data_IF_059209063016
#
_entry.id   IF_059209063016
#
_cell.length_a   1.000
_cell.length_b   1.000
_cell.length_c   1.000
_cell.angle_alpha   90.00
_cell.angle_beta   90.00
_cell.angle_gamma   90.00
#
_symmetry.space_group_name_H-M   'P 1'
#
loop_
_entity.id
_entity.type
_entity.pdbx_description
1 polymer ?
#
# COMPACT_ATOMS: atom_id res chain seq x y z
N UNK A 1 -5.05 -29.15 -28.67
CA UNK A 1 -5.91 -29.09 -27.71
C UNK A 1 -5.89 -30.13 -26.68
N UNK A 2 -5.79 -29.50 -25.77
CA UNK A 2 -5.62 -29.88 -24.14
C UNK A 2 -5.63 -28.76 -23.36
N UNK A 3 -7.17 -29.36 -23.01
CA UNK A 3 -7.74 -27.73 -22.02
C UNK A 3 -7.07 -28.21 -20.72
N UNK A 4 -6.17 -26.78 -20.23
CA UNK A 4 -5.90 -26.72 -19.01
C UNK A 4 -6.68 -26.39 -17.98
N UNK A 5 -6.90 -27.38 -17.19
CA UNK A 5 -7.96 -27.03 -16.20
C UNK A 5 -7.66 -25.93 -15.03
N UNK A 6 -8.80 -24.81 -14.98
CA UNK A 6 -8.56 -23.80 -14.02
C UNK A 6 -8.44 -25.05 -12.77
N UNK A 7 -7.24 -24.74 -12.25
CA UNK A 7 -7.30 -25.47 -10.54
C UNK A 7 -7.51 -24.09 -9.88
N UNK A 8 -8.64 -24.18 -9.24
CA UNK A 8 -8.84 -23.50 -7.91
C UNK A 8 -7.57 -23.59 -7.07
N UNK A 9 -6.47 -22.22 -6.68
CA UNK A 9 -5.55 -22.23 -5.71
C UNK A 9 -6.26 -22.35 -4.53
N UNK A 10 -6.70 -23.91 -4.15
CA UNK A 10 -7.12 -24.01 -2.98
C UNK A 10 -5.52 -23.64 -1.67
N UNK A 11 -5.70 -22.50 -0.68
CA UNK A 11 -4.23 -22.65 0.09
C UNK A 11 -4.04 -23.56 0.70
N UNK A 12 -2.41 -23.56 0.96
CA UNK A 12 -1.82 -24.36 1.17
C UNK A 12 -2.59 -24.73 2.43
N UNK A 13 -2.44 -26.20 3.30
CA UNK A 13 -2.85 -26.61 4.95
C UNK A 13 -1.79 -25.48 5.46
N UNK A 14 -0.10 -25.57 5.53
CA UNK A 14 0.15 -24.59 6.42
C UNK A 14 -0.27 -23.28 6.64
N UNK A 15 -0.64 -22.60 5.08
CA UNK A 15 -1.17 -21.27 4.97
C UNK A 15 -2.44 -21.20 6.18
N UNK A 16 -3.65 -21.95 5.63
CA UNK A 16 -4.68 -21.92 6.50
C UNK A 16 -4.66 -22.03 8.14
N UNK A 17 -3.13 -22.75 8.80
CA UNK A 17 -2.88 -22.62 9.74
C UNK A 17 -2.42 -21.71 10.43
N UNK A 18 -1.84 -20.79 9.55
CA UNK A 18 -0.73 -19.54 9.94
C UNK A 18 -2.55 -18.50 9.84
N UNK A 19 -2.79 -19.07 9.23
CA UNK A 19 -4.09 -17.52 9.18
C UNK A 19 -5.25 -17.84 10.17
N UNK A 20 -5.62 -19.25 10.91
CA UNK A 20 -6.07 -18.98 11.94
C UNK A 20 -5.58 -18.98 13.35
N UNK A 21 -4.12 -19.49 13.41
CA UNK A 21 -3.12 -19.25 14.57
C UNK A 21 -3.58 -17.48 14.82
N UNK A 22 -2.97 -16.77 13.58
CA UNK A 22 -2.83 -15.10 13.59
C UNK A 22 -4.27 -14.66 14.11
N UNK A 23 -5.31 -15.31 13.53
CA UNK A 23 -6.59 -14.84 13.82
C UNK A 23 -6.79 -14.87 15.19
N UNK A 24 -6.34 -16.35 16.11
CA UNK A 24 -6.68 -16.23 17.50
C UNK A 24 -5.36 -15.35 17.98
N UNK A 25 -4.30 -15.00 17.73
CA UNK A 25 -3.74 -14.41 18.79
C UNK A 25 -4.09 -12.55 18.52
N UNK A 26 -4.60 -12.04 17.36
CA UNK A 26 -4.97 -10.65 17.13
C UNK A 26 -6.35 -10.84 17.48
N UNK A 27 -7.07 -12.28 17.75
CA UNK A 27 -8.63 -11.91 18.64
C UNK A 27 -8.11 -12.07 20.35
N UNK A 28 -7.13 -12.50 20.77
CA UNK A 28 -6.52 -12.83 21.50
C UNK A 28 -6.08 -11.37 22.54
N UNK A 29 -5.04 -10.93 21.79
CA UNK A 29 -4.46 -9.44 21.96
C UNK A 29 -5.68 -8.37 22.43
N UNK A 30 -7.23 -8.38 21.44
CA UNK A 30 -7.87 -6.92 21.11
C UNK A 30 -9.16 -7.52 22.32
N UNK A 31 -9.02 -8.91 22.83
CA UNK A 31 -9.97 -9.64 24.00
C UNK A 31 -9.10 -8.88 25.33
N UNK A 32 -8.09 -9.49 25.42
CA UNK A 32 -7.04 -9.16 26.75
C UNK A 32 -7.07 -7.71 27.24
N UNK A 33 -7.95 -6.48 26.17
CA UNK A 33 -7.70 -5.16 27.08
C UNK A 33 -8.39 -4.69 27.25
N UNK A 34 -9.61 -5.79 27.22
CA UNK A 34 -11.44 -5.65 28.38
C UNK A 34 -11.08 -6.05 29.57
N UNK A 35 -10.03 -6.63 30.23
CA UNK A 35 -10.50 -7.28 31.24
C UNK A 35 -9.39 -6.85 32.81
N UNK A 36 -9.95 -5.88 33.21
CA UNK A 36 -9.06 -5.37 34.68
C UNK A 36 -9.73 -4.16 35.39
N UNK A 37 -11.06 -4.70 35.63
CA UNK A 37 -11.97 -3.76 36.64
C UNK A 37 -12.45 -4.97 37.53
N UNK A 38 -11.48 -4.76 38.93
CA UNK A 38 -11.79 -4.95 40.09
C UNK A 38 -13.02 -4.41 40.80
N UNK A 39 -13.57 -5.48 41.27
CA UNK A 39 -15.01 -5.20 42.23
C UNK A 39 -14.68 -4.53 43.21
N UNK A 40 -15.35 -3.09 42.66
CA UNK A 40 -16.15 -2.23 43.99
C UNK A 40 -17.48 -1.52 43.84
N UNK A 41 -18.01 -1.64 44.88
CA UNK A 41 -19.62 -1.24 45.09
C UNK A 41 -19.19 0.34 45.07
N UNK A 42 -20.00 1.15 44.38
CA UNK A 42 -20.59 2.61 44.43
C UNK A 42 -21.24 2.59 43.27
N UNK A 43 -22.42 3.12 43.37
CA UNK A 43 -23.65 3.62 42.62
C UNK A 43 -23.17 4.92 42.65
N UNK A 44 -23.64 5.67 41.18
CA UNK A 44 -23.12 6.74 40.41
C UNK A 44 -24.11 7.14 39.53
N UNK A 45 -24.83 7.86 38.62
CA UNK A 45 -25.54 7.80 37.58
C UNK A 45 -25.00 7.79 36.37
N UNK A 46 -25.07 7.32 35.43
CA UNK A 46 -24.93 6.41 34.40
C UNK A 46 -24.10 7.94 33.40
N UNK A 47 -23.60 8.01 33.42
CA UNK A 47 -22.69 9.04 32.49
C UNK A 47 -22.58 8.06 31.04
N UNK A 48 -23.36 7.85 29.87
CA UNK A 48 -23.33 7.29 28.57
C UNK A 48 -21.95 7.27 28.06
N UNK A 49 -20.92 6.66 28.41
CA UNK A 49 -19.64 6.25 27.37
C UNK A 49 -20.05 6.07 26.18
N UNK A 50 -19.93 7.25 25.48
CA UNK A 50 -19.59 6.94 23.84
C UNK A 50 -18.68 5.71 23.96
N UNK A 51 -19.08 4.80 23.39
CA UNK A 51 -18.13 3.19 22.74
C UNK A 51 -17.91 3.73 21.64
N UNK A 52 -16.78 4.31 21.39
CA UNK A 52 -16.14 4.95 19.93
C UNK A 52 -15.80 3.71 19.34
N UNK A 53 -16.75 3.06 17.99
CA UNK A 53 -16.39 1.75 17.84
C UNK A 53 -14.67 1.53 17.63
N UNK A 54 -14.56 0.31 17.58
CA UNK A 54 -12.84 -0.40 17.14
C UNK A 54 -12.59 0.26 15.48
N UNK A 55 -11.45 0.65 15.29
CA UNK A 55 -11.44 0.91 13.93
C UNK A 55 -10.70 -0.61 13.11
N UNK A 56 -11.12 -1.70 13.73
CA UNK A 56 -10.53 -2.75 13.61
C UNK A 56 -11.31 -3.75 14.12
N UNK A 57 -11.84 -5.04 12.70
CA UNK A 57 -13.06 -6.04 12.98
C UNK A 57 -12.55 -6.56 13.71
N UNK A 58 -13.18 -7.81 14.36
CA UNK A 58 -12.89 -8.78 15.02
C UNK A 58 -13.02 -10.23 14.09
N UNK A 59 -12.58 -10.09 12.82
CA UNK A 59 -12.18 -10.97 11.78
C UNK A 59 -11.98 -10.27 10.84
N UNK A 60 -10.43 -10.22 9.87
CA UNK A 60 -10.17 -9.67 8.42
C UNK A 60 -11.07 -10.50 7.42
N UNK A 61 -10.95 -9.15 6.92
CA UNK A 61 -11.72 -9.24 4.88
C UNK A 61 -10.63 -9.35 4.52
N UNK A 62 -10.93 -11.04 3.73
CA UNK A 62 -9.76 -11.77 3.13
C UNK A 62 -9.72 -11.86 1.43
N UNK A 63 -11.19 -11.36 0.68
CA UNK A 63 -11.61 -10.81 -0.09
C UNK A 63 -10.30 -10.39 -0.73
N UNK A 64 -9.96 -10.20 -1.98
CA UNK A 64 -8.53 -9.54 -2.72
C UNK A 64 -9.43 -9.21 -4.42
N UNK A 65 -9.10 -7.82 -4.43
CA UNK A 65 -9.39 -7.22 -5.71
C UNK A 65 -8.02 -7.58 -6.33
N UNK A 66 -7.95 -8.20 -7.51
CA UNK A 66 -7.20 -8.24 -8.55
C UNK A 66 -6.90 -7.65 -9.61
N UNK A 67 -6.30 -7.04 -10.69
CA UNK A 67 -6.32 -6.74 -11.89
C UNK A 67 -5.22 -7.26 -12.41
N UNK A 68 -4.90 -7.06 -13.55
CA UNK A 68 -3.74 -7.22 -14.50
C UNK A 68 -4.04 -6.31 -15.80
N UNK A 69 -2.24 -6.56 -16.23
CA UNK A 69 -2.72 -5.94 -17.87
C UNK A 69 -1.27 -5.44 -18.63
N UNK A 70 -1.09 -4.76 -19.42
CA UNK A 70 0.32 -5.00 -20.17
C UNK A 70 -0.15 -3.64 -21.11
N UNK A 71 1.44 -3.25 -21.14
CA UNK A 71 1.74 -1.83 -21.99
C UNK A 71 1.89 -2.61 -23.75
N UNK A 72 1.80 -2.11 -24.55
CA UNK A 72 2.44 -2.52 -25.98
C UNK A 72 3.79 -2.36 -26.04
N UNK A 73 4.59 -1.40 -25.28
CA UNK A 73 6.22 -1.80 -25.08
C UNK A 73 6.84 -2.76 -24.54
N UNK A 74 6.17 -3.10 -23.70
CA UNK A 74 6.41 -4.97 -23.18
C UNK A 74 6.30 -4.24 -21.30
N UNK A 75 5.93 -3.44 -20.54
CA UNK A 75 5.20 -3.22 -19.11
C UNK A 75 4.33 -4.51 -19.24
N UNK A 76 4.56 -5.18 -18.32
CA UNK A 76 3.23 -6.11 -17.49
C UNK A 76 3.01 -5.47 -15.92
N UNK A 77 1.78 -5.84 -16.00
CA UNK A 77 1.80 -4.88 -14.41
C UNK A 77 0.29 -6.45 -13.80
N UNK A 78 1.04 -6.58 -12.28
CA UNK A 78 -0.66 -6.71 -11.98
C UNK A 78 -0.89 -5.77 -10.10
N UNK A 79 -2.19 -5.67 -10.26
CA UNK A 79 -2.39 -5.42 -8.67
C UNK A 79 -2.86 -5.79 -8.11
N UNK A 80 -2.73 -6.27 -6.38
CA UNK A 80 -3.95 -6.55 -4.98
C UNK A 80 -3.89 -5.78 -4.49
N UNK A 81 -5.70 -5.92 -3.96
CA UNK A 81 -5.85 -5.22 -2.70
C UNK A 81 -6.71 -5.73 -1.64
N UNK A 82 -6.42 -5.70 -0.58
CA UNK A 82 -7.70 -6.20 0.46
C UNK A 82 -7.46 -5.35 1.75
N UNK A 83 -9.19 -5.45 2.21
CA UNK A 83 -9.28 -4.93 3.42
C UNK A 83 -8.82 -5.31 4.45
N UNK A 84 -8.63 -6.07 4.61
CA UNK A 84 -7.70 -7.27 5.93
C UNK A 84 -8.77 -6.71 7.50
N UNK A 85 -7.95 -6.25 8.24
CA UNK A 85 -8.44 -5.56 9.72
C UNK A 85 -9.25 -4.36 9.71
N UNK A 86 -9.15 -3.50 8.93
CA UNK A 86 -9.78 -2.44 9.11
C UNK A 86 -11.18 -2.35 8.61
N UNK A 87 -11.94 -1.93 10.01
CA UNK A 87 -13.61 -1.75 9.54
C UNK A 87 -13.91 -1.34 8.13
N UNK A 88 -13.47 -0.41 6.93
CA UNK A 88 -13.69 0.29 5.58
C UNK A 88 -12.23 -0.12 5.05
N UNK A 89 -11.95 -0.39 3.72
CA UNK A 89 -11.15 -0.09 3.06
C UNK A 89 -10.94 1.44 2.78
N UNK A 90 -9.76 2.01 2.79
CA UNK A 90 -10.08 3.19 2.22
C UNK A 90 -8.78 3.66 1.25
N UNK A 91 -8.41 2.84 1.01
CA UNK A 91 -6.85 2.91 -0.47
C UNK A 91 -8.07 2.74 -1.55
N UNK A 92 -6.99 3.53 -2.83
CA UNK A 92 -7.37 3.27 -4.25
C UNK A 92 -6.41 3.35 -5.12
N UNK A 93 -6.43 2.88 -6.29
CA UNK A 93 -5.36 2.66 -7.00
C UNK A 93 -5.41 3.14 -8.57
N UNK A 94 -4.29 3.49 -9.10
CA UNK A 94 -4.54 3.56 -10.67
C UNK A 94 -3.14 2.74 -11.85
N UNK A 95 -4.32 1.94 -12.04
CA UNK A 95 -3.18 1.53 -13.59
C UNK A 95 -3.68 1.76 -14.74
N UNK A 96 -2.73 2.77 -15.22
CA UNK A 96 -2.75 2.94 -16.43
C UNK A 96 -1.80 2.92 -17.53
N UNK A 97 -1.66 1.74 -17.94
CA UNK A 97 -0.31 0.70 -18.86
C UNK A 97 -0.46 1.84 -19.87
N UNK A 98 -1.03 2.20 -20.66
CA UNK A 98 -0.65 3.13 -21.55
C UNK A 98 -1.99 4.34 -21.64
N UNK A 99 -0.97 5.75 -22.14
CA UNK A 99 -1.48 6.99 -22.02
C UNK A 99 -2.03 6.96 -23.51
N UNK A 100 -2.44 8.17 -23.72
CA UNK A 100 -2.93 8.00 -24.94
C UNK A 100 -2.31 9.08 -26.08
N UNK A 101 -2.50 9.25 -27.07
CA UNK A 101 -1.80 10.38 -28.43
C UNK A 101 -0.54 10.65 -28.58
N UNK A 102 -0.02 11.42 -28.39
CA UNK A 102 1.20 11.63 -28.37
C UNK A 102 2.25 10.54 -27.28
N UNK A 103 1.69 10.64 -26.13
CA UNK A 103 1.71 9.42 -24.95
C UNK A 103 1.77 8.33 -24.93
N UNK A 104 1.84 7.60 -26.09
CA UNK A 104 1.27 6.48 -25.90
C UNK A 104 2.22 5.42 -26.00
N UNK A 105 2.98 5.54 -25.30
CA UNK A 105 4.49 5.07 -24.71
C UNK A 105 5.01 5.15 -23.26
N UNK A 106 3.95 5.91 -23.05
CA UNK A 106 3.90 6.31 -21.15
C UNK A 106 2.41 5.48 -20.45
N UNK A 107 3.44 5.45 -19.42
CA UNK A 107 2.64 4.27 -18.65
C UNK A 107 1.88 5.72 -16.85
N UNK A 108 1.29 5.18 -16.13
CA UNK A 108 1.05 5.86 -15.02
C UNK A 108 0.36 5.03 -13.99
N UNK A 109 1.23 4.54 -12.88
CA UNK A 109 0.35 3.91 -11.78
C UNK A 109 1.27 4.91 -10.38
N UNK A 110 -0.11 4.71 -9.42
CA UNK A 110 -0.90 5.15 -8.32
C UNK A 110 -0.78 4.18 -7.18
N UNK A 111 -0.63 4.57 -5.99
CA UNK A 111 -1.14 3.96 -4.51
C UNK A 111 -1.40 5.30 -4.09
N UNK A 112 -3.15 4.89 -3.44
CA UNK A 112 -3.44 5.81 -2.75
C UNK A 112 -4.19 5.68 -1.36
N UNK A 113 -3.05 6.16 -0.30
CA UNK A 113 -3.60 5.27 1.41
C UNK A 113 -4.64 6.46 1.82
N UNK A 114 -5.76 5.87 1.94
CA UNK A 114 -6.76 7.15 2.56
C UNK A 114 -6.92 6.74 4.10
N UNK A 115 -7.31 8.01 4.76
CA UNK A 115 -7.40 7.83 5.91
C UNK A 115 -8.51 9.00 6.53
N UNK A 116 -9.11 9.03 7.28
CA UNK A 116 -10.56 9.23 8.41
C UNK A 116 -11.54 9.18 7.28
N UNK A 117 -11.70 8.10 6.21
CA UNK A 117 -12.76 8.22 4.82
C UNK A 117 -11.83 8.02 3.95
N UNK A 118 -12.80 7.47 2.90
CA UNK A 118 -12.44 7.35 2.08
C UNK A 118 -12.46 8.23 0.27
N UNK A 119 -13.22 9.18 0.84
CA UNK A 119 -13.83 9.94 -0.37
C UNK A 119 -12.64 10.87 -0.73
N UNK A 120 -11.30 11.39 -0.33
CA UNK A 120 -10.42 11.76 -0.63
C UNK A 120 -9.00 11.03 -1.49
N UNK A 121 -9.27 10.04 -1.19
CA UNK A 121 -8.24 9.25 -1.98
C UNK A 121 -8.84 8.68 -2.96
N UNK A 122 -10.84 8.46 -3.09
CA UNK A 122 -11.26 8.29 -4.54
C UNK A 122 -11.27 9.39 -5.44
N UNK A 123 -11.43 10.99 -4.61
CA UNK A 123 -11.39 12.13 -5.83
C UNK A 123 -9.82 11.90 -6.35
N UNK A 124 -8.80 12.20 -5.44
CA UNK A 124 -7.38 11.70 -5.93
C UNK A 124 -7.04 10.86 -6.96
N UNK A 125 -7.58 9.49 -7.10
CA UNK A 125 -7.17 8.44 -7.77
C UNK A 125 -8.09 8.94 -8.79
N UNK A 126 -8.72 9.92 -9.24
CA UNK A 126 -10.27 10.17 -10.46
C UNK A 126 -9.83 11.34 -11.20
N UNK A 127 -8.46 11.98 -10.27
CA UNK A 127 -8.45 13.51 -10.95
C UNK A 127 -6.63 14.12 -10.82
N UNK A 128 -5.70 13.15 -10.32
CA UNK A 128 -4.32 13.46 -10.21
C UNK A 128 -3.76 13.50 -11.78
N UNK A 129 -3.82 12.41 -12.08
CA UNK A 129 -3.27 12.33 -13.44
C UNK A 129 -3.84 13.36 -14.45
N UNK A 130 -5.12 13.65 -14.82
CA UNK A 130 -5.87 14.82 -15.38
C UNK A 130 -5.30 16.06 -14.91
N UNK A 131 -5.03 16.31 -13.49
CA UNK A 131 -3.91 17.44 -13.56
C UNK A 131 -2.20 17.55 -13.60
N UNK A 132 -2.12 16.90 -13.48
CA UNK A 132 -0.21 16.14 -13.95
C UNK A 132 -0.08 16.44 -15.57
N UNK A 133 -1.09 16.51 -16.55
CA UNK A 133 -1.04 15.67 -17.52
C UNK A 133 -1.68 17.89 -18.39
N UNK A 134 -2.45 18.24 -17.78
CA UNK A 134 -3.07 19.24 -17.83
C UNK A 134 -1.80 20.40 -17.77
N UNK A 135 -0.89 20.79 -16.84
CA UNK A 135 0.08 21.09 -16.56
C UNK A 135 1.08 21.55 -18.48
N UNK A 136 0.66 20.74 -18.79
CA UNK A 136 1.17 20.17 -20.18
C UNK A 136 2.97 20.51 -20.23
N UNK A 137 3.57 20.04 -18.98
CA UNK A 137 5.21 20.22 -18.83
C UNK A 137 5.15 18.83 -19.04
N UNK A 138 4.26 17.28 -19.15
CA UNK A 138 4.73 16.22 -19.96
C UNK A 138 4.31 16.44 -21.41
N UNK A 139 5.35 15.68 -22.08
CA UNK A 139 5.59 15.41 -23.87
C UNK A 139 6.56 14.90 -24.12
N UNK A 140 6.32 14.27 -25.69
CA UNK A 140 7.28 13.29 -26.05
C UNK A 140 8.62 13.89 -25.81
N UNK A 141 9.00 15.47 -25.47
CA UNK A 141 10.35 15.17 -25.50
C UNK A 141 11.14 15.31 -24.39
N UNK A 142 10.01 14.36 -23.86
CA UNK A 142 10.69 13.61 -22.08
C UNK A 142 11.69 14.58 -21.17
N UNK A 143 11.35 15.46 -21.15
CA UNK A 143 12.40 16.61 -20.47
C UNK A 143 11.77 16.46 -19.00
N UNK A 144 13.29 15.81 -18.15
CA UNK A 144 12.88 15.47 -16.87
C UNK A 144 12.38 16.60 -15.69
N UNK A 145 12.88 18.09 -16.08
CA UNK A 145 12.56 19.06 -15.60
C UNK A 145 10.88 19.75 -15.84
N UNK A 146 10.45 19.57 -17.18
CA UNK A 146 9.45 19.98 -16.91
C UNK A 146 8.29 18.55 -16.74
N UNK A 147 8.73 17.71 -16.44
CA UNK A 147 7.93 16.75 -15.93
C UNK A 147 7.86 16.15 -14.66
N UNK A 148 8.72 16.95 -13.94
CA UNK A 148 8.92 16.95 -12.55
C UNK A 148 7.92 18.48 -12.13
N UNK A 149 8.21 19.44 -12.81
CA UNK A 149 7.48 20.55 -12.68
C UNK A 149 5.80 20.30 -12.39
N UNK A 150 5.55 19.27 -13.59
CA UNK A 150 3.89 19.05 -13.92
C UNK A 150 3.65 18.40 -12.77
N UNK A 151 4.60 17.02 -12.37
CA UNK A 151 4.01 16.29 -11.07
C UNK A 151 3.62 17.23 -10.14
N UNK A 152 4.66 18.14 -9.56
CA UNK A 152 4.78 18.85 -8.44
C UNK A 152 3.15 19.77 -8.70
N UNK A 153 3.33 20.44 -9.43
CA UNK A 153 2.28 21.33 -10.26
C UNK A 153 0.94 20.40 -10.07
N UNK A 154 0.54 19.09 -10.17
CA UNK A 154 -0.83 19.07 -10.54
C UNK A 154 -0.77 18.14 -8.90
N UNK A 155 -0.04 17.92 -7.86
CA UNK A 155 -0.49 17.52 -6.79
C UNK A 155 -0.84 18.90 -6.10
N UNK A 156 -0.23 20.14 -6.30
CA UNK A 156 -0.78 21.12 -6.07
C UNK A 156 -2.06 21.92 -6.48
N UNK A 157 -2.29 20.99 -7.59
CA UNK A 157 -3.76 21.67 -7.83
C UNK A 157 -4.68 20.97 -7.86
N UNK A 158 -4.55 19.58 -7.72
CA UNK A 158 -5.40 18.52 -7.52
C UNK A 158 -5.51 18.75 -5.77
N UNK A 159 -5.46 18.97 -4.67
CA UNK A 159 -5.11 19.92 -3.42
C UNK A 159 -5.57 21.16 -3.20
N UNK A 160 -6.11 21.88 -3.97
CA UNK A 160 -6.62 23.04 -4.40
C UNK A 160 -7.63 23.22 -4.75
N UNK A 161 -8.14 22.05 -5.69
CA UNK A 161 -9.14 21.78 -6.38
C UNK A 161 -10.15 21.01 -5.14
N UNK A 162 -9.77 19.83 -4.64
CA UNK A 162 -10.14 19.28 -3.33
C UNK A 162 -10.79 20.29 -2.42
N UNK A 163 -10.01 21.27 -1.65
CA UNK A 163 -10.11 21.77 -1.05
C UNK A 163 -11.66 22.94 -1.47
N UNK A 164 -11.57 23.25 -2.36
CA UNK A 164 -12.89 24.11 -2.48
C UNK A 164 -14.10 22.84 -2.84
N UNK A 165 -13.69 21.44 -3.86
CA UNK A 165 -14.80 20.80 -3.77
C UNK A 165 -15.36 19.76 -1.88
N UNK A 166 -14.32 19.53 -0.98
CA UNK A 166 -14.37 19.42 0.49
C UNK A 166 -15.46 20.54 1.20
N UNK A 167 -15.00 21.92 1.10
CA UNK A 167 -16.13 22.65 1.30
C UNK A 167 -17.36 22.88 1.01
N UNK A 168 -17.53 22.36 -0.42
CA UNK A 168 -18.97 22.47 -0.80
C UNK A 168 -19.82 21.54 -0.55
N UNK A 169 -19.27 19.90 -0.62
CA UNK A 169 -19.54 19.18 -0.29
C UNK A 169 -19.80 18.56 1.67
N UNK A 170 -18.88 19.46 2.00
CA UNK A 170 -18.70 19.46 3.31
C UNK A 170 -18.32 18.07 3.96
N UNK A 171 -16.95 18.06 3.31
CA UNK A 171 -16.04 17.05 3.78
C UNK A 171 -15.04 17.47 4.64
N UNK A 172 -15.69 17.22 6.21
CA UNK A 172 -14.94 17.99 7.52
C UNK A 172 -13.39 17.23 7.81
N UNK A 173 -13.46 15.89 7.24
CA UNK A 173 -11.85 15.41 7.57
C UNK A 173 -11.64 14.40 6.70
N UNK A 174 -10.79 13.87 6.63
CA UNK A 174 -9.40 13.09 6.08
C UNK A 174 -8.40 13.31 4.88
N UNK A 175 -7.92 12.46 4.44
CA UNK A 175 -6.51 13.13 3.47
C UNK A 175 -6.35 11.68 2.56
N UNK A 176 -5.32 11.43 2.34
CA UNK A 176 -4.78 10.62 1.40
C UNK A 176 -3.30 10.72 1.28
N UNK A 177 -2.34 9.44 1.20
CA UNK A 177 -0.90 9.71 0.89
C UNK A 177 -0.87 9.20 -0.64
N UNK A 178 0.04 9.91 -1.43
CA UNK A 178 0.10 9.02 -2.83
C UNK A 178 1.15 8.58 -3.08
N UNK A 179 1.71 7.47 -3.46
CA UNK A 179 2.86 6.96 -4.40
C UNK A 179 2.37 6.59 -5.24
N UNK A 180 3.37 7.66 -6.61
CA UNK A 180 2.64 7.64 -7.76
C UNK A 180 3.88 7.37 -8.92
N UNK A 181 3.87 6.97 -9.68
CA UNK A 181 5.21 6.67 -11.32
C UNK A 181 4.38 7.17 -12.19
N UNK A 182 5.14 7.88 -13.12
CA UNK A 182 5.03 8.10 -14.68
C UNK A 182 6.34 7.58 -14.94
N UNK A 183 5.85 6.97 -16.34
CA UNK A 183 7.23 5.81 -16.69
C UNK A 183 7.15 5.99 -18.11
N UNK A 184 7.80 6.74 -18.91
CA UNK A 184 8.29 7.18 -20.21
C UNK A 184 9.15 6.17 -21.02
N UNK A 185 9.53 6.18 -22.16
CA UNK A 185 10.65 5.37 -22.65
C UNK A 185 11.84 5.84 -21.83
N UNK A 186 11.93 6.73 -21.54
CA UNK A 186 13.91 6.98 -20.79
C UNK A 186 13.85 6.93 -19.56
N UNK A 187 12.50 7.30 -18.89
CA UNK A 187 12.52 7.37 -17.34
C UNK A 187 12.08 6.91 -16.49
N UNK A 188 11.77 6.75 -15.03
CA UNK A 188 10.80 5.97 -14.67
C UNK A 188 11.05 7.80 -13.22
N UNK A 189 9.96 8.32 -13.34
CA UNK A 189 9.46 9.34 -12.63
C UNK A 189 8.70 9.16 -11.71
N UNK A 190 8.84 9.34 -10.46
CA UNK A 190 8.11 8.86 -8.75
C UNK A 190 8.03 10.46 -7.82
N UNK A 191 6.39 10.09 -8.04
CA UNK A 191 5.81 11.11 -7.00
C UNK A 191 5.45 10.61 -5.73
N UNK A 192 6.19 10.76 -4.65
CA UNK A 192 5.60 10.64 -3.35
C UNK A 192 5.09 11.64 -2.52
N UNK A 193 4.14 11.38 -1.52
CA UNK A 193 3.74 12.21 -0.62
C UNK A 193 2.71 11.67 0.17
N UNK A 194 3.89 11.37 1.27
CA UNK A 194 3.03 10.38 2.22
C UNK A 194 3.86 9.59 2.61
N UNK A 195 3.58 8.04 3.15
CA UNK A 195 4.52 7.26 3.55
C UNK A 195 3.92 5.51 3.06
N UNK A 196 3.04 6.20 1.88
CA UNK A 196 3.00 4.97 1.08
C UNK A 196 4.15 5.02 0.42
N UNK A 197 4.87 3.84 -0.44
CA UNK A 197 6.74 3.75 -0.79
C UNK A 197 6.38 2.78 -1.97
N UNK A 198 7.80 3.43 -3.19
CA UNK A 198 7.78 2.79 -4.31
C UNK A 198 9.23 2.34 -3.96
N UNK A 199 9.27 0.74 -5.08
CA UNK A 199 10.68 -0.06 -4.46
C UNK A 199 11.16 -0.49 -6.49
N UNK A 200 12.09 0.29 -6.62
CA UNK A 200 12.84 -0.37 -8.19
C UNK A 200 13.55 -1.44 -8.39
N UNK A 201 13.09 -2.47 -8.14
CA UNK A 201 14.26 -3.41 -8.26
C UNK A 201 15.55 -3.87 -9.53
N UNK A 202 16.69 -3.74 -9.76
CA UNK A 202 17.24 -3.73 -10.68
C UNK A 202 18.30 -4.87 -10.59
N UNK A 203 18.48 -6.09 -11.44
CA UNK A 203 19.92 -7.07 -11.02
C UNK A 203 19.58 -7.21 -9.49
N UNK A 204 18.10 -8.09 -9.53
CA UNK A 204 17.94 -8.52 -8.21
C UNK A 204 18.06 -7.85 -6.50
N UNK A 205 18.52 -6.85 -7.00
CA UNK A 205 18.69 -5.80 -6.04
C UNK A 205 17.76 -4.24 -5.88
N UNK A 206 17.89 -3.87 -4.43
CA UNK A 206 16.92 -3.02 -4.58
C UNK A 206 18.17 -1.50 -5.27
N UNK A 207 17.75 -0.70 -6.24
CA UNK A 207 18.14 0.07 -7.04
C UNK A 207 17.51 1.49 -6.06
N UNK A 208 16.55 1.78 -5.98
CA UNK A 208 15.83 3.12 -5.81
C UNK A 208 14.59 2.93 -4.63
N UNK A 209 14.32 3.24 -3.69
CA UNK A 209 13.44 3.25 -3.09
C UNK A 209 12.72 5.40 -2.94
N UNK A 210 11.52 5.61 -2.85
CA UNK A 210 10.59 6.71 -2.36
C UNK A 210 11.25 6.94 -0.67
N UNK A 211 11.51 7.94 -0.30
CA UNK A 211 11.36 8.24 1.23
C UNK A 211 10.06 8.40 2.14
N UNK A 212 9.68 7.93 2.94
CA UNK A 212 8.67 8.26 3.59
C UNK A 212 8.40 9.24 4.16
N UNK A 213 7.58 10.39 4.08
CA UNK A 213 7.30 11.33 4.89
C UNK A 213 6.10 10.94 6.33
N UNK A 214 7.41 11.10 7.23
CA UNK A 214 7.38 10.94 8.55
C UNK A 214 7.13 12.34 9.64
N UNK A 215 6.50 12.56 10.05
CA UNK A 215 6.53 13.35 10.80
C UNK A 215 7.59 14.03 11.79
N UNK A 216 8.14 12.91 12.39
CA UNK A 216 9.60 12.69 13.03
C UNK A 216 10.73 13.27 12.35
N UNK A 217 10.51 12.76 10.96
CA UNK A 217 11.88 13.45 9.82
C UNK A 217 12.38 15.04 10.29
N UNK A 218 13.77 15.29 10.30
CA UNK A 218 14.48 16.14 10.44
C UNK A 218 13.36 17.61 9.99
N UNK A 219 13.25 17.32 8.13
CA UNK A 219 12.71 18.26 7.37
C UNK A 219 11.27 18.86 7.42
N UNK A 220 11.13 17.35 7.75
CA UNK A 220 8.84 17.32 8.14
C UNK A 220 9.02 18.16 9.52
N UNK A 221 9.67 17.85 10.74
CA UNK A 221 9.23 18.19 11.89
C UNK A 221 10.04 20.07 11.78
N UNK A 222 10.90 19.94 11.53
CA UNK A 222 10.85 21.35 11.64
C UNK A 222 10.19 22.31 10.58
N UNK A 223 9.21 21.81 9.14
CA UNK A 223 8.37 22.42 8.54
C UNK A 223 6.87 22.58 9.78
N UNK A 224 6.83 21.62 10.54
CA UNK A 224 5.66 21.38 11.15
C UNK A 224 5.86 22.34 12.56
N UNK A 225 6.72 22.33 13.06
CA UNK A 225 6.91 23.21 14.49
C UNK A 225 6.76 24.41 13.78
N UNK A 226 7.25 24.94 12.25
CA UNK A 226 7.37 26.41 12.11
C UNK A 226 5.97 26.75 11.52
N UNK A 227 5.13 25.75 11.55
CA UNK A 227 3.53 26.11 11.24
C UNK A 227 3.05 26.14 12.57
N UNK A 228 3.46 26.02 13.20
CA UNK A 228 3.27 26.32 14.86
C UNK A 228 2.35 25.07 15.30
N UNK A 229 2.48 23.92 14.78
CA UNK A 229 2.35 22.27 15.52
C UNK A 229 3.22 22.06 16.10
N UNK A 230 3.03 20.50 16.77
CA UNK A 230 4.35 20.00 17.42
C UNK A 230 4.08 18.29 16.72
N UNK A 231 5.30 17.70 17.59
CA UNK A 231 5.09 16.35 17.10
C UNK A 231 5.60 15.80 18.31
N UNK A 232 4.35 14.89 18.63
CA UNK A 232 4.32 13.97 19.82
C UNK A 232 4.04 12.67 19.63
N UNK A 233 4.46 11.60 19.88
CA UNK A 233 4.30 10.20 19.90
C UNK A 233 4.43 10.02 18.22
N UNK A 234 5.20 10.90 17.19
CA UNK A 234 5.51 10.69 15.72
C UNK A 234 4.54 10.89 15.48
N UNK A 235 3.71 11.69 15.49
CA UNK A 235 2.53 12.24 15.27
C UNK A 235 2.45 13.89 15.23
N UNK A 236 1.53 14.38 14.22
CA UNK A 236 1.21 15.63 14.23
C UNK A 236 0.29 16.11 14.90
N UNK A 237 0.51 17.04 16.47
CA UNK A 237 0.02 17.57 17.42
C UNK A 237 -0.50 15.94 17.88
N UNK A 238 0.11 14.75 18.41
CA UNK A 238 -0.21 13.65 18.82
C UNK A 238 -1.36 12.80 17.73
N UNK A 239 -1.71 13.44 16.20
CA UNK A 239 -2.94 12.61 16.07
C UNK A 239 -2.13 12.06 14.46
N UNK A 240 -1.67 12.85 14.23
CA UNK A 240 -1.87 12.49 12.54
C UNK A 240 -0.15 11.84 12.17
N UNK A 241 -0.31 10.34 11.50
CA UNK A 241 1.08 9.77 11.35
C UNK A 241 1.51 9.82 10.27
N UNK A 242 1.18 11.04 9.12
CA UNK A 242 2.12 11.42 7.96
C UNK A 242 2.37 12.85 8.30
N UNK A 243 3.39 13.35 7.66
CA UNK A 243 3.87 14.55 7.35
C UNK A 243 3.41 15.81 5.93
N UNK A 244 3.21 14.43 5.32
CA UNK A 244 2.26 15.07 3.77
C UNK A 244 1.52 13.92 3.04
N UNK A 245 0.45 14.48 2.75
CA UNK A 245 -0.93 14.32 1.94
C UNK A 245 -1.48 15.47 1.37
N UNK A 246 -2.53 14.24 0.47
CA UNK A 246 -3.77 15.61 -0.04
C UNK A 246 -4.61 15.52 0.95
N UNK A 247 -5.70 16.44 0.82
CA UNK A 247 -6.75 16.49 1.92
C UNK A 247 -6.08 17.53 3.46
N UNK A 248 -6.74 16.81 4.20
CA UNK A 248 -6.21 17.40 6.04
C UNK A 248 -6.37 18.68 6.25
N UNK A 249 -6.95 19.39 5.24
CA UNK A 249 -7.33 20.66 5.51
C UNK A 249 -7.61 21.30 6.93
N UNK A 250 -7.71 20.97 8.03
CA UNK A 250 -7.60 21.43 9.44
C UNK A 250 -6.36 21.77 9.88
N UNK A 251 -4.96 20.95 8.68
CA UNK A 251 -3.52 21.19 9.25
C UNK A 251 -3.19 22.03 8.18
N UNK A 252 -3.72 22.80 7.47
CA UNK A 252 -3.46 23.41 6.49
C UNK A 252 -4.12 25.30 6.48
N UNK A 253 -4.19 25.62 7.78
CA UNK A 253 -4.36 27.06 8.21
C UNK A 253 -3.81 27.59 9.24
N UNK A 254 -2.70 27.47 8.64
CA UNK A 254 -1.50 27.92 9.18
C UNK A 254 -1.30 29.56 8.22
N UNK A 255 -1.35 30.66 9.04
CA UNK A 255 -1.24 32.29 8.51
C UNK A 255 0.14 32.41 8.55
N UNK A 256 -0.26 32.90 7.08
CA UNK A 256 1.31 32.95 6.66
C UNK A 256 2.38 32.22 5.74
N UNK A 257 2.03 31.27 6.01
CA UNK A 257 2.46 29.73 4.99
C UNK A 257 1.90 29.50 3.71
N UNK A 258 2.90 29.34 2.90
CA UNK A 258 2.34 28.52 1.80
C UNK A 258 2.25 27.30 1.80
N UNK A 259 1.20 26.90 1.02
CA UNK A 259 0.87 25.51 0.60
C UNK A 259 1.76 24.59 1.24
N UNK A 260 2.78 24.65 0.71
CA UNK A 260 3.49 23.63 1.09
C UNK A 260 4.60 23.92 2.44
N UNK A 261 4.24 24.98 3.25
CA UNK A 261 4.52 24.96 4.56
C UNK A 261 3.92 24.99 5.63
N UNK A 262 2.53 24.21 5.25
CA UNK A 262 1.60 24.00 6.28
C UNK A 262 1.97 22.84 7.27
N UNK A 263 1.31 22.03 8.15
CA UNK A 263 1.66 21.52 8.80
C UNK A 263 2.01 19.96 8.42
N UNK A 264 0.73 19.76 7.40
CA UNK A 264 0.42 18.96 6.50
C UNK A 264 1.21 19.31 4.95
N UNK A 265 1.73 19.13 4.41
CA UNK A 265 2.66 19.77 2.56
C UNK A 265 1.30 18.43 1.71
N UNK A 266 0.75 19.06 0.60
CA UNK A 266 0.84 18.15 -0.71
C UNK A 266 1.72 18.37 -1.36
N UNK A 267 2.81 18.98 -1.29
CA UNK A 267 4.19 18.54 -2.16
C UNK A 267 4.68 17.31 -2.29
N UNK A 268 4.74 16.76 -3.29
CA UNK A 268 5.17 15.48 -3.39
C UNK A 268 7.28 15.96 -3.41
N UNK A 269 7.60 14.67 -3.28
CA UNK A 269 8.91 14.62 -3.62
C UNK A 269 8.75 13.76 -4.88
N UNK A 270 9.28 14.39 -5.76
CA UNK A 270 10.07 14.13 -7.17
C UNK A 270 11.58 13.15 -7.50
N UNK A 271 11.66 12.14 -7.67
CA UNK A 271 12.29 11.68 -7.91
C UNK A 271 12.45 10.96 -9.74
N UNK A 272 13.63 10.94 -10.28
CA UNK A 272 13.44 10.76 -11.55
C UNK A 272 14.77 9.47 -11.89
N UNK A 273 14.58 8.41 -12.35
CA UNK A 273 15.63 7.49 -12.76
C UNK A 273 15.64 7.02 -13.64
N UNK A 274 16.76 7.12 -14.60
CA UNK A 274 16.89 6.68 -16.14
C UNK A 274 16.83 4.97 -16.48
N UNK A 275 16.05 4.64 -16.93
CA UNK A 275 15.58 3.28 -17.00
C UNK A 275 16.70 2.54 -17.52
N UNK A 276 17.05 1.04 -17.56
CA UNK A 276 17.89 -0.01 -17.69
C UNK A 276 17.00 -0.99 -18.44
N UNK A 277 17.48 -1.25 -19.26
CA UNK A 277 17.54 -3.07 -19.41
C UNK A 277 17.62 -3.85 -18.69
N UNK A 278 18.55 -3.14 -17.46
CA UNK A 278 18.58 -4.16 -15.97
C UNK A 278 17.16 -4.30 -14.92
N UNK A 279 16.72 -3.12 -15.09
CA UNK A 279 15.02 -3.16 -14.64
C UNK A 279 14.90 -4.66 -14.59
N UNK A 280 14.05 -4.96 -13.24
CA UNK A 280 13.62 -6.07 -13.22
C UNK A 280 11.97 -6.08 -13.08
N UNK A 281 11.64 -5.26 -11.78
CA UNK A 281 10.51 -4.50 -11.62
C UNK A 281 10.10 -3.64 -10.72
N UNK A 282 8.96 -3.10 -10.74
CA UNK A 282 8.70 -2.02 -9.16
C UNK A 282 7.65 -2.63 -8.73
N UNK A 283 7.74 -2.06 -7.43
CA UNK A 283 6.65 -2.28 -6.29
C UNK A 283 6.44 -0.54 -6.22
N UNK A 284 4.76 -0.23 -6.09
CA UNK A 284 3.94 0.52 -5.52
C UNK A 284 2.92 -0.30 -4.35
N UNK A 285 3.39 0.33 -3.37
CA UNK A 285 2.49 0.04 -2.03
C UNK A 285 2.23 0.62 -1.11
N UNK A 286 0.87 0.74 -0.13
CA UNK A 286 1.00 1.53 1.19
C UNK A 286 1.97 0.43 2.04
N UNK A 287 1.44 1.18 3.19
CA UNK A 287 2.24 1.29 4.69
C UNK A 287 1.63 -0.24 5.16
N UNK A 288 0.55 -0.64 5.16
CA UNK A 288 0.23 -1.65 5.74
C UNK A 288 0.86 -2.81 4.63
N UNK A 289 1.45 -2.83 3.68
CA UNK A 289 2.72 -3.99 3.12
C UNK A 289 3.71 -3.38 4.54
N UNK A 290 4.40 -1.82 4.09
CA UNK A 290 6.07 -1.75 3.89
C UNK A 290 6.39 -1.74 5.87
N UNK A 291 5.01 -2.09 6.78
CA UNK A 291 5.22 -1.89 8.36
C UNK A 291 5.76 -3.18 8.40
N UNK A 292 5.12 -4.38 7.79
CA UNK A 292 5.42 -5.72 8.13
C UNK A 292 6.72 -6.17 7.31
N UNK A 293 7.29 -5.59 6.51
CA UNK A 293 7.99 -5.79 5.55
C UNK A 293 9.47 -5.16 4.80
N UNK A 294 10.62 -5.43 4.55
CA UNK A 294 11.90 -4.60 4.57
C UNK A 294 11.60 -4.46 2.91
N UNK A 295 12.34 -3.03 2.26
CA UNK A 295 12.49 -2.89 0.78
C UNK A 295 13.05 -4.47 0.40
N UNK A 296 13.89 -4.80 0.93
CA UNK A 296 15.15 -6.15 0.70
C UNK A 296 14.39 -6.74 0.42
N UNK A 297 13.58 -7.51 1.91
CA UNK A 297 12.85 -8.32 1.89
C UNK A 297 11.82 -9.11 1.36
N UNK A 298 10.89 -7.47 0.67
CA UNK A 298 9.93 -7.64 -0.63
C UNK A 298 10.37 -7.68 -1.59
N UNK A 299 11.79 -7.20 -2.43
CA UNK A 299 12.72 -7.27 -3.24
C UNK A 299 12.87 -8.73 -3.96
N UNK A 300 13.45 -9.26 -2.53
CA UNK A 300 13.99 -10.76 -2.68
C UNK A 300 12.65 -11.63 -2.58
N UNK A 301 11.73 -11.69 -2.36
CA UNK A 301 10.30 -11.78 -2.36
C UNK A 301 9.73 -12.14 -3.61
N UNK A 302 9.55 -11.14 -4.31
CA UNK A 302 8.90 -10.64 -5.37
C UNK A 302 9.60 -11.57 -6.44
N UNK A 303 11.42 -11.14 -6.47
CA UNK A 303 12.24 -11.82 -7.62
C UNK A 303 12.25 -13.15 -7.82
N UNK A 304 12.58 -13.94 -6.44
CA UNK A 304 12.04 -15.64 -6.30
C UNK A 304 10.87 -15.55 -6.93
N UNK A 305 8.99 -15.06 -6.18
CA UNK A 305 7.90 -15.15 -7.05
C UNK A 305 7.66 -15.10 -8.91
N UNK A 306 8.82 -14.37 -8.56
CA UNK A 306 8.52 -14.16 -10.38
C UNK A 306 9.35 -15.55 -11.18
N UNK A 307 10.28 -15.81 -10.24
CA UNK A 307 10.80 -17.19 -11.18
C UNK A 307 9.96 -18.95 -10.92
N UNK A 308 8.95 -18.78 -10.18
CA UNK A 308 7.90 -19.70 -10.25
C UNK A 308 6.75 -19.53 -10.29
N UNK A 309 5.99 -18.60 -10.40
CA UNK A 309 4.50 -17.90 -10.43
C UNK A 309 4.57 -17.54 -12.02
N UNK A 310 3.45 -18.47 -12.71
CA UNK A 310 2.57 -17.73 -13.98
C UNK A 310 2.15 -16.09 -14.19
N UNK A 311 1.46 -15.98 -13.32
CA UNK A 311 0.18 -15.10 -13.21
C UNK A 311 0.54 -14.22 -12.03
N UNK A 312 1.13 -12.87 -12.42
CA UNK A 312 1.42 -11.59 -11.31
C UNK A 312 0.69 -11.42 -10.55
N UNK A 313 -0.55 -11.66 -10.19
CA UNK A 313 -1.83 -11.69 -9.51
C UNK A 313 -1.57 -12.79 -8.24
N UNK A 314 -1.11 -13.37 -8.52
CA UNK A 314 -0.72 -14.68 -7.48
C UNK A 314 0.54 -14.03 -7.10
N UNK A 315 1.26 -13.70 -7.56
CA UNK A 315 2.28 -12.96 -6.67
C UNK A 315 2.23 -12.04 -6.14
N UNK A 316 0.80 -10.87 -6.33
CA UNK A 316 0.71 -9.89 -5.26
C UNK A 316 -0.57 -10.43 -4.01
N UNK A 317 -1.23 -11.50 -4.66
CA UNK A 317 -1.82 -12.04 -3.63
C UNK A 317 -0.69 -12.81 -2.37
N UNK A 318 0.10 -13.30 -2.69
CA UNK A 318 1.41 -13.72 -1.90
C UNK A 318 1.63 -12.87 -1.04
N UNK A 319 1.98 -11.85 -1.56
CA UNK A 319 2.77 -10.39 -1.05
C UNK A 319 2.01 -10.10 0.21
N UNK A 320 0.52 -9.87 -0.67
CA UNK A 320 -0.37 -9.28 0.81
C UNK A 320 -0.73 -10.79 1.92
N UNK A 321 -0.99 -11.83 1.56
CA UNK A 321 -1.36 -12.92 2.49
C UNK A 321 0.24 -12.74 3.33
N UNK A 322 1.30 -12.35 3.32
CA UNK A 322 2.30 -12.39 3.67
C UNK A 322 2.79 -11.24 4.94
N UNK A 323 2.03 -10.17 4.56
CA UNK A 323 2.42 -9.26 4.86
C UNK A 323 1.10 -9.37 6.30
N UNK A 324 -0.69 -10.28 5.75
CA UNK A 324 -1.22 -10.51 6.87
C UNK A 324 -1.00 -11.29 8.10
N UNK A 325 -0.01 -12.20 7.55
CA UNK A 325 0.72 -13.25 8.26
C UNK A 325 2.15 -12.97 9.19
N UNK A 326 2.72 -11.73 8.83
CA UNK A 326 3.54 -11.10 9.70
C UNK A 326 2.83 -10.09 10.72
N UNK A 327 1.27 -9.50 10.83
CA UNK A 327 0.79 -8.86 11.97
C UNK A 327 0.19 -7.76 11.21
N UNK A 328 0.09 -7.29 9.95
CA UNK A 328 -0.66 -6.37 9.04
C UNK A 328 -1.99 -5.92 9.63
N UNK A 329 -2.42 -5.21 10.19
CA UNK A 329 -3.95 -5.05 10.72
C UNK A 329 -3.96 -3.65 10.05
N UNK A 330 -3.83 -3.31 8.81
CA UNK A 330 -4.18 -2.57 7.79
C UNK A 330 -4.75 -2.74 6.65
N UNK A 331 -5.10 -1.76 5.71
CA UNK A 331 -5.75 -2.11 4.49
C UNK A 331 -4.63 -2.26 3.72
N UNK A 332 -4.06 -3.11 2.59
CA UNK A 332 -2.85 -3.67 2.12
C UNK A 332 -3.11 -3.70 0.24
N UNK A 333 -2.83 -2.66 0.02
CA UNK A 333 -3.00 -2.42 -1.78
C UNK A 333 -1.17 -2.53 -2.18
N UNK A 334 -1.23 -3.13 -3.53
CA UNK A 334 -0.14 -3.35 -3.93
C UNK A 334 -0.03 -3.24 -5.52
N UNK A 335 0.78 -2.85 -6.19
CA UNK A 335 0.61 -2.89 -7.93
C UNK A 335 2.38 -3.40 -8.04
N UNK A 336 2.27 -4.46 -8.79
CA UNK A 336 3.77 -4.84 -9.20
C UNK A 336 4.02 -4.79 -10.89
N UNK A 337 4.92 -3.87 -10.83
CA UNK A 337 4.92 -3.43 -12.66
C UNK A 337 6.75 -4.68 -13.20
N UNK A 338 5.95 -5.30 -13.81
CA UNK A 338 7.34 -6.17 -14.51
C UNK A 338 7.75 -5.26 -15.87
N UNK A 339 9.02 -5.14 -15.91
CA UNK A 339 9.83 -5.04 -17.14
C UNK A 339 10.21 -5.48 -17.52
N UNK A 340 10.63 -6.00 -18.85
CA UNK A 340 11.08 -6.65 -20.00
C UNK A 340 12.60 -7.64 -19.41
N UNK A 341 13.09 -6.91 -18.13
CA UNK A 341 14.27 -7.64 -17.63
C UNK A 341 13.63 -8.69 -16.27
N UNK A 342 12.47 -8.39 -16.30
CA UNK A 342 11.98 -9.45 -15.19
C UNK A 342 12.62 -10.99 -15.34
N UNK A 343 12.52 -10.91 -13.62
CA UNK A 343 12.68 -12.60 -13.52
C UNK A 343 11.87 -13.32 -14.34
N UNK A 344 12.63 -14.76 -15.27
CA UNK A 344 11.47 -15.67 -16.00
C UNK A 344 11.96 -16.47 -15.27
N UNK A 345 10.74 -17.51 -15.25
CA UNK A 345 10.37 -18.65 -14.78
C UNK A 345 11.84 -19.73 -14.87
N UNK A 346 11.78 -20.38 -13.46
CA UNK A 346 13.11 -21.25 -13.51
C UNK A 346 12.87 -22.32 -13.56
N UNK A 347 13.09 -23.86 -14.29
CA UNK A 347 13.23 -25.10 -13.59
C UNK A 347 13.83 -25.58 -12.34
N UNK A 348 15.40 -24.65 -12.32
CA UNK A 348 15.99 -25.44 -11.23
C UNK A 348 14.68 -24.92 -9.58
N UNK A 349 14.24 -23.23 -9.75
CA UNK A 349 13.59 -22.59 -8.75
C UNK A 349 12.07 -23.51 -8.63
N UNK A 350 11.31 -23.56 -9.78
CA UNK A 350 10.45 -25.05 -9.89
C UNK A 350 10.12 -26.10 -8.69
N UNK A 351 11.52 -27.01 -9.02
CA UNK A 351 11.54 -27.95 -8.41
C UNK A 351 12.23 -27.94 -6.99
N UNK A 352 12.44 -26.41 -6.97
CA UNK A 352 13.34 -26.35 -5.28
C UNK A 352 11.47 -25.96 -4.47
N UNK A 353 10.78 -25.12 -5.38
CA UNK A 353 9.59 -25.19 -4.60
C UNK A 353 8.74 -25.99 -4.19
N UNK A 354 8.97 -27.13 -5.33
CA UNK A 354 8.24 -28.14 -5.07
C UNK A 354 8.92 -29.25 -4.00
N UNK A 355 9.95 -29.44 -3.82
CA UNK A 355 10.45 -30.18 -2.20
C UNK A 355 10.21 -29.43 -1.91
N UNK A 356 10.14 -28.46 -1.65
CA UNK A 356 9.78 -27.37 -0.32
C UNK A 356 7.90 -27.47 0.29
N UNK A 357 7.65 -27.74 -0.85
CA UNK A 357 5.93 -28.14 -0.31
C UNK A 357 5.71 -29.42 0.37
N UNK A 358 6.55 -30.81 -0.62
CA UNK A 358 7.01 -31.58 0.03
C UNK A 358 7.16 -32.07 1.33
N UNK A 359 7.64 -30.85 1.74
CA UNK A 359 8.86 -31.30 2.94
C UNK A 359 7.82 -30.52 4.25
N UNK A 360 6.93 -29.43 3.48
CA UNK A 360 6.44 -28.78 4.84
C UNK A 360 5.09 -29.64 4.75
N UNK A 361 4.13 -30.37 3.73
CA UNK A 361 2.99 -31.61 3.43
C UNK A 361 3.93 -32.55 4.54
N UNK A 362 4.48 -33.30 4.59
CA UNK A 362 5.41 -34.07 5.24
C UNK A 362 5.22 -34.00 7.19
N UNK A 363 5.51 -32.45 6.77
CA UNK A 363 5.71 -31.84 8.33
C UNK A 363 4.67 -31.96 9.03
N UNK A 364 3.54 -31.33 8.54
CA UNK A 364 2.15 -30.57 9.01
C UNK A 364 1.46 -32.10 8.99
N UNK A 365 1.59 -33.24 8.34
CA UNK A 365 0.79 -34.29 8.73
C UNK A 365 1.49 -34.82 10.02
N UNK A 366 2.42 -34.81 9.98
CA UNK A 366 3.34 -35.53 11.59
C UNK A 366 2.84 -34.67 12.36
N UNK A 367 2.26 -33.47 12.28
CA UNK A 367 1.80 -32.51 13.65
C UNK A 367 0.36 -33.02 14.02
N UNK A 368 -0.33 -33.51 13.42
CA UNK A 368 -1.92 -33.95 13.02
C UNK A 368 -1.88 -34.51 14.97
N UNK A 369 -2.26 -34.20 15.80
CA UNK A 369 -2.78 -34.99 17.08
C UNK A 369 -3.26 -36.01 16.82
N UNK A 370 -3.16 -37.51 17.73
CA UNK A 370 -3.90 -38.61 17.22
C UNK A 370 -5.21 -38.13 18.29
N UNK A 371 -6.22 -37.93 17.51
CA UNK A 371 -7.54 -38.00 18.32
C UNK A 371 -7.95 -39.22 18.67
N UNK A 372 -7.48 -39.61 19.89
CA UNK A 372 -8.10 -40.95 20.34
C UNK A 372 -9.09 -40.36 20.61
N UNK A 373 -10.51 -41.24 20.14
CA UNK A 373 -11.88 -41.15 20.73
C UNK A 373 -11.86 -41.89 22.27
N UNK A 374 -11.62 -40.73 23.50
CA UNK A 374 -11.78 -41.43 24.85
C UNK A 374 -13.25 -42.41 24.44
N UNK A 375 -12.62 -43.79 25.13
CA UNK A 375 -13.60 -44.68 25.16
C UNK A 375 -14.94 -44.38 26.48
N UNK A 376 -16.53 -44.08 25.76
CA UNK A 376 -17.01 -43.58 26.75
C UNK A 376 -17.47 -45.68 27.20
N UNK A 377 -16.87 -45.66 28.40
CA UNK A 377 -17.50 -47.20 28.69
C UNK A 377 -18.44 -46.75 30.67
N UNK A 378 -19.12 -46.92 30.46
CA UNK A 378 -20.86 -46.77 31.53
C UNK A 378 -20.03 -46.65 32.97
#
# INVERSE_FOLDING_TARGET
MRTARKGNVEMPAFVRQLVKETEKRVSSFFKGGRGGASDGEQTGEGEKEEVIPSPYLDRPVLDKLTEEGCARWGLTYALGSMQGWRANMEDFHNCVPQLGGELAEWSFFAVFDGHAGSTVAQYCSQHLLGHILGTGGVGPDDNPEKVKGAIVEGFMQTDKHLHSVARREGWERGGTTVVSTLISPYYIYFGNCGDSRAVLCRSGQVCFSTEDHKPYSPLEKERIESAGGSVSLQRINGSLAVSRALGDFSYKGAENRTPSQQMVSPEPEVCVVERSPMDEFLVLACDGVWDTISNEELCAFVHNRLQVCTDLRDVCTQVIDLCLYKGSLDNISIILLCFPGAPQLSAEALHQEAELEDLLESKVAGFQPSYSPTNVQH
#
